data_IF_252182542927
#
_entry.id   IF_252182542927
#
_cell.length_a   1.000
_cell.length_b   1.000
_cell.length_c   1.000
_cell.angle_alpha   90.00
_cell.angle_beta   90.00
_cell.angle_gamma   90.00
#
_symmetry.space_group_name_H-M   'P 1'
#
loop_
_entity.id
_entity.type
_entity.pdbx_description
1 polymer ?
#
# COMPACT_ATOMS: atom_id res chain seq x y z
N UNK A 1 21.25 12.00 21.58
CA UNK A 1 21.28 12.90 23.33
C UNK A 1 23.08 12.61 23.38
N UNK A 2 24.14 12.35 22.33
CA UNK A 2 25.45 12.69 22.68
C UNK A 2 26.09 13.54 23.22
N UNK A 3 26.61 14.29 24.06
CA UNK A 3 27.32 15.17 24.53
C UNK A 3 26.54 16.14 25.13
N UNK A 4 24.88 15.57 25.46
CA UNK A 4 23.97 16.67 26.17
C UNK A 4 24.18 15.73 27.74
N UNK A 5 24.54 15.69 28.26
CA UNK A 5 24.44 14.79 29.22
C UNK A 5 24.11 15.47 30.41
N UNK A 6 25.59 16.42 30.37
CA UNK A 6 25.27 17.65 31.20
C UNK A 6 24.46 18.62 30.87
N UNK A 7 23.82 18.89 30.22
CA UNK A 7 22.96 19.61 30.15
C UNK A 7 21.88 19.90 30.57
N UNK A 8 21.09 21.48 30.90
CA UNK A 8 19.53 20.82 31.84
C UNK A 8 18.46 20.96 30.74
N UNK A 9 17.10 20.33 31.10
CA UNK A 9 16.83 19.38 30.26
C UNK A 9 15.75 21.05 29.61
N UNK A 10 15.92 22.14 30.59
CA UNK A 10 15.50 23.24 30.08
C UNK A 10 16.08 23.79 28.25
N UNK A 11 17.65 23.46 28.06
CA UNK A 11 18.19 23.92 27.21
C UNK A 11 17.61 22.90 25.64
N UNK A 12 17.24 22.09 26.06
CA UNK A 12 17.03 20.97 25.33
C UNK A 12 15.67 21.25 24.72
N UNK A 13 15.62 21.31 22.68
CA UNK A 13 14.86 20.88 21.72
C UNK A 13 13.73 19.94 22.55
N UNK A 14 12.41 20.35 21.37
CA UNK A 14 11.20 19.69 21.60
C UNK A 14 11.43 17.99 21.53
N UNK A 15 12.14 17.50 20.54
CA UNK A 15 12.37 16.30 19.95
C UNK A 15 13.37 16.03 20.73
N UNK A 16 14.59 16.63 21.60
CA UNK A 16 15.72 15.89 22.31
C UNK A 16 14.48 15.80 23.81
N UNK A 17 13.68 16.24 24.14
CA UNK A 17 12.73 16.51 25.75
C UNK A 17 12.35 15.01 25.50
N UNK A 18 11.46 14.71 24.22
CA UNK A 18 10.60 13.81 24.09
C UNK A 18 11.89 12.35 24.02
N UNK A 19 13.11 12.35 23.66
CA UNK A 19 14.02 11.43 23.18
C UNK A 19 14.13 10.77 24.71
N UNK A 20 14.54 11.98 25.42
CA UNK A 20 15.00 11.39 27.22
C UNK A 20 13.65 10.91 27.82
N UNK A 21 12.62 11.55 27.78
CA UNK A 21 11.13 10.63 28.08
C UNK A 21 11.36 9.14 27.88
N UNK A 22 11.33 9.32 26.80
CA UNK A 22 11.15 7.73 26.03
C UNK A 22 12.73 6.69 26.54
N UNK A 23 13.66 7.32 26.93
CA UNK A 23 14.89 7.05 27.59
C UNK A 23 14.35 6.57 29.15
N UNK A 24 14.09 7.48 29.53
CA UNK A 24 13.92 7.46 30.66
C UNK A 24 12.81 6.41 30.97
N UNK A 25 11.56 6.35 30.15
CA UNK A 25 10.56 4.89 30.68
C UNK A 25 11.13 3.85 30.44
N UNK A 26 12.50 3.97 29.63
CA UNK A 26 13.12 2.28 28.59
C UNK A 26 14.05 2.36 30.48
N UNK A 27 14.35 2.91 31.22
CA UNK A 27 15.30 2.45 31.70
C UNK A 27 15.09 1.25 32.52
N UNK A 28 13.99 1.20 32.95
CA UNK A 28 13.39 0.21 34.29
C UNK A 28 13.37 -1.46 33.18
N UNK A 29 13.73 -1.31 31.68
CA UNK A 29 12.82 -2.20 31.19
C UNK A 29 12.13 -2.65 30.75
N UNK A 30 10.85 -2.02 31.17
CA UNK A 30 9.47 -2.47 31.08
C UNK A 30 8.69 -3.14 30.13
N UNK A 31 7.58 -4.20 30.15
CA UNK A 31 7.16 -5.07 28.93
C UNK A 31 6.13 -4.00 28.51
N UNK A 32 5.91 -3.11 28.80
CA UNK A 32 4.71 -2.29 28.19
C UNK A 32 5.02 -0.57 28.62
N UNK A 33 4.81 -0.22 27.32
CA UNK A 33 5.28 1.44 27.32
C UNK A 33 3.58 2.55 26.91
N UNK A 34 3.20 3.26 28.16
CA UNK A 34 2.29 3.65 27.78
C UNK A 34 2.38 5.44 27.50
N UNK A 35 1.92 5.89 25.91
CA UNK A 35 2.60 7.32 25.68
C UNK A 35 1.30 7.81 25.21
N UNK A 36 0.99 9.12 25.81
CA UNK A 36 -0.22 9.79 25.46
C UNK A 36 0.44 11.23 25.08
N UNK A 37 -0.10 11.40 23.46
CA UNK A 37 0.07 12.28 22.79
C UNK A 37 1.65 12.61 22.37
N UNK A 38 2.45 11.32 22.15
CA UNK A 38 3.74 10.91 22.55
C UNK A 38 4.34 12.37 20.99
N UNK A 39 3.57 13.19 20.18
CA UNK A 39 4.53 13.31 18.92
C UNK A 39 3.49 15.03 18.53
N UNK A 40 2.37 15.12 19.55
CA UNK A 40 1.63 16.72 19.46
C UNK A 40 2.39 17.98 19.55
N UNK A 41 3.66 18.39 20.32
CA UNK A 41 4.19 19.02 20.47
C UNK A 41 5.41 19.49 19.19
N UNK A 42 5.54 18.86 18.63
CA UNK A 42 6.76 18.43 17.45
C UNK A 42 6.28 18.73 16.29
N UNK A 43 7.07 19.82 15.26
CA UNK A 43 7.12 20.66 14.48
C UNK A 43 7.19 18.99 13.28
N UNK A 44 6.69 18.95 12.35
CA UNK A 44 6.42 18.02 10.80
C UNK A 44 7.68 17.16 10.77
N UNK A 45 8.89 17.70 10.74
CA UNK A 45 10.51 17.15 10.36
C UNK A 45 10.83 16.30 11.38
N UNK A 46 10.42 16.68 12.54
CA UNK A 46 11.12 16.06 13.90
C UNK A 46 9.83 15.09 14.36
N UNK A 47 8.93 15.81 14.13
CA UNK A 47 7.81 14.27 14.22
C UNK A 47 7.50 12.91 13.55
N UNK A 48 8.17 13.52 11.92
CA UNK A 48 8.27 12.15 11.17
C UNK A 48 10.12 11.46 11.78
N UNK A 49 10.93 11.86 12.19
CA UNK A 49 12.16 11.08 12.97
C UNK A 49 11.47 10.36 13.90
N UNK A 50 11.17 11.35 14.54
CA UNK A 50 10.49 10.69 16.22
C UNK A 50 9.37 9.27 15.81
N UNK A 51 8.49 9.48 14.91
CA UNK A 51 7.99 8.11 14.61
C UNK A 51 9.00 7.06 14.09
N UNK A 52 9.89 7.12 13.10
CA UNK A 52 10.82 5.58 12.60
C UNK A 52 11.84 5.90 14.08
N UNK A 53 12.12 6.86 14.65
CA UNK A 53 12.58 5.93 15.99
C UNK A 53 11.78 5.36 16.78
N UNK A 54 10.67 5.76 16.93
CA UNK A 54 10.11 5.22 17.84
C UNK A 54 9.65 3.49 17.60
N UNK A 55 9.89 3.09 16.04
CA UNK A 55 9.06 2.08 15.24
C UNK A 55 10.41 0.94 15.09
N UNK A 56 11.49 1.61 15.29
CA UNK A 56 13.11 1.08 15.14
C UNK A 56 13.19 0.58 16.50
N UNK A 57 12.87 1.26 18.36
CA UNK A 57 13.14 0.51 18.94
C UNK A 57 12.15 -0.31 19.80
N UNK A 58 10.64 -0.15 19.25
CA UNK A 58 9.86 -1.34 19.19
C UNK A 58 10.11 -2.50 18.75
N UNK A 59 10.99 -2.55 17.41
CA UNK A 59 11.13 -3.68 16.81
C UNK A 59 12.74 -4.65 17.15
N UNK A 60 13.42 -3.45 17.91
CA UNK A 60 14.72 -3.79 18.09
C UNK A 60 14.32 -4.62 20.00
N UNK A 61 13.66 -4.00 20.59
CA UNK A 61 12.92 -4.51 22.01
C UNK A 61 12.06 -5.20 21.85
N UNK A 62 11.25 -5.54 20.81
CA UNK A 62 9.72 -6.25 20.86
C UNK A 62 9.23 -5.89 22.65
N UNK A 63 9.37 -4.62 22.32
CA UNK A 63 8.37 -4.27 23.83
C UNK A 63 7.18 -3.86 22.72
N UNK A 64 5.84 -4.24 23.22
CA UNK A 64 4.68 -3.58 23.61
C UNK A 64 4.40 -1.98 23.75
N UNK A 65 3.63 -1.60 22.60
CA UNK A 65 3.69 -0.26 22.77
C UNK A 65 2.29 0.51 22.67
N UNK A 66 1.47 0.92 23.83
CA UNK A 66 0.35 1.89 24.30
C UNK A 66 0.62 2.94 23.50
N UNK A 67 0.17 3.93 22.49
CA UNK A 67 0.05 5.24 22.68
C UNK A 67 -1.45 5.88 22.20
N UNK A 68 -1.70 7.12 22.59
CA UNK A 68 -3.10 7.50 22.30
C UNK A 68 -2.89 8.94 21.35
N UNK A 69 -3.29 9.12 20.25
CA UNK A 69 -2.98 10.11 19.51
C UNK A 69 -4.51 10.37 18.81
N UNK A 70 -4.70 11.34 18.23
CA UNK A 70 -5.82 12.27 17.93
C UNK A 70 -5.76 12.29 16.12
N UNK A 71 -4.16 12.25 15.50
CA UNK A 71 -3.89 11.83 14.66
C UNK A 71 -4.13 10.47 14.23
N UNK A 72 -5.52 10.10 12.94
CA UNK A 72 -5.70 8.67 12.55
C UNK A 72 -4.21 8.26 11.47
N UNK A 73 -3.57 9.19 10.82
CA UNK A 73 -2.64 8.96 9.99
C UNK A 73 -1.27 8.38 10.78
N UNK A 74 -0.87 8.72 12.23
CA UNK A 74 0.00 8.47 13.35
C UNK A 74 -0.34 6.99 13.10
N UNK A 75 -2.10 6.87 14.14
CA UNK A 75 -2.15 5.12 14.25
C UNK A 75 -2.08 4.60 13.13
N UNK A 76 -2.69 4.31 11.98
CA UNK A 76 -2.23 4.12 11.23
C UNK A 76 -0.66 3.80 10.43
N UNK A 77 0.12 4.29 10.77
CA UNK A 77 1.09 4.14 10.09
C UNK A 77 2.05 3.76 11.49
N UNK A 78 1.50 3.37 12.90
CA UNK A 78 2.35 3.21 13.87
C UNK A 78 1.97 1.91 14.11
N UNK A 79 0.60 2.02 14.29
CA UNK A 79 -0.13 0.91 15.01
C UNK A 79 -0.11 -0.46 14.33
N UNK A 80 -0.15 -1.24 15.11
CA UNK A 80 -0.34 -2.74 14.42
C UNK A 80 -1.55 -3.10 14.80
N UNK A 81 -2.37 -2.53 15.38
CA UNK A 81 -3.69 -2.28 15.69
C UNK A 81 -4.26 -1.05 16.78
N UNK A 82 -5.29 -0.61 15.70
CA UNK A 82 -5.99 0.66 16.28
C UNK A 82 -7.27 0.54 17.11
N UNK A 83 -7.49 1.58 18.17
CA UNK A 83 -8.86 1.42 19.08
C UNK A 83 -9.65 2.55 18.90
N UNK A 84 -10.89 2.93 17.83
CA UNK A 84 -11.53 4.64 17.86
C UNK A 84 -12.58 4.13 19.13
N UNK A 85 -12.20 5.57 20.15
CA UNK A 85 -12.47 5.48 21.16
C UNK A 85 -13.57 6.77 21.12
N UNK A 86 -14.95 6.76 21.13
CA UNK A 86 -15.94 7.89 21.54
C UNK A 86 -16.73 7.72 23.02
N UNK A 87 -16.68 9.16 23.14
CA UNK A 87 -17.31 9.42 25.01
C UNK A 87 -17.10 7.57 25.79
N UNK A 88 -15.60 7.94 25.69
CA UNK A 88 -14.98 7.02 26.47
C UNK A 88 -15.27 5.52 26.73
N UNK A 89 -15.87 5.03 25.54
CA UNK A 89 -16.04 3.56 24.72
C UNK A 89 -14.91 3.25 23.84
N UNK A 90 -14.64 2.25 23.47
CA UNK A 90 -14.18 1.49 22.21
C UNK A 90 -15.51 1.66 21.38
N UNK A 91 -15.70 2.01 19.94
CA UNK A 91 -16.23 2.14 19.08
C UNK A 91 -15.87 0.83 18.27
N UNK A 92 -14.90 0.66 17.86
CA UNK A 92 -13.75 -0.32 16.87
C UNK A 92 -12.30 -0.57 17.45
N UNK A 93 -12.33 -1.87 17.51
CA UNK A 93 -10.89 -1.91 17.59
C UNK A 93 -10.53 -3.18 16.73
N UNK A 94 -9.19 -3.07 15.51
CA UNK A 94 -9.02 -3.63 14.13
C UNK A 94 -7.67 -3.58 14.01
N UNK A 95 -7.15 -3.85 13.24
CA UNK A 95 -5.81 -3.64 12.23
C UNK A 95 -6.13 -2.18 11.31
N UNK A 96 -5.07 -1.39 10.65
CA UNK A 96 -5.68 -0.70 9.77
C UNK A 96 -6.61 -0.60 8.85
N UNK A 97 -6.13 -2.08 8.31
CA UNK A 97 -6.96 -2.55 7.17
C UNK A 97 -8.05 -2.48 7.46
N UNK A 98 -8.58 -3.48 8.30
CA UNK A 98 -10.08 -3.84 8.74
C UNK A 98 -10.65 -3.11 9.01
N UNK A 99 -9.77 -1.79 9.77
CA UNK A 99 -10.90 -0.31 10.07
C UNK A 99 -11.18 0.51 8.76
N UNK A 100 -10.22 0.11 7.63
CA UNK A 100 -10.39 1.06 6.52
C UNK A 100 -11.59 0.41 5.81
N UNK A 101 -11.47 -1.33 5.52
CA UNK A 101 -12.09 -1.62 4.77
C UNK A 101 -13.45 -1.90 5.25
N UNK A 102 -14.08 -2.10 6.28
CA UNK A 102 -15.33 -2.67 7.09
C UNK A 102 -15.18 -1.79 8.33
N UNK A 103 -15.61 0.01 8.06
CA UNK A 103 -16.19 0.54 9.74
C UNK A 103 -17.39 0.18 9.56
N UNK A 104 -17.42 -0.18 10.94
CA UNK A 104 -18.69 -0.66 12.02
C UNK A 104 -20.09 0.70 12.13
N UNK A 105 -19.61 1.55 11.77
CA UNK A 105 -20.80 2.66 11.25
C UNK A 105 -20.37 3.95 10.75
N UNK A 106 -21.68 4.95 10.43
CA UNK A 106 -20.61 6.01 9.52
C UNK A 106 -19.77 6.82 10.65
N UNK A 107 -19.75 7.13 11.96
CA UNK A 107 -18.92 7.94 12.89
C UNK A 107 -17.74 7.53 12.43
N UNK A 108 -17.10 6.45 12.61
CA UNK A 108 -15.82 5.03 12.41
C UNK A 108 -15.55 5.72 10.92
N UNK A 109 -16.50 5.45 9.83
CA UNK A 109 -15.81 6.19 8.59
C UNK A 109 -16.01 7.56 8.32
N UNK A 110 -16.26 8.68 8.65
CA UNK A 110 -16.03 9.89 8.65
C UNK A 110 -14.82 10.14 9.57
N UNK A 111 -14.58 9.43 10.84
CA UNK A 111 -13.51 9.57 10.98
C UNK A 111 -11.99 9.37 10.30
N UNK A 112 -12.46 8.11 10.03
CA UNK A 112 -10.77 7.60 9.28
C UNK A 112 -11.29 8.76 7.56
N UNK A 113 -12.00 9.20 7.29
CA UNK A 113 -12.24 9.77 5.98
C UNK A 113 -10.23 10.93 5.43
N UNK A 114 -10.53 11.05 6.52
CA UNK A 114 -9.01 12.01 6.89
C UNK A 114 -7.44 11.55 7.08
N UNK A 115 -7.40 10.05 6.99
CA UNK A 115 -6.23 9.19 6.94
C UNK A 115 -5.96 8.87 5.11
N UNK A 116 -4.42 8.60 5.19
CA UNK A 116 -3.54 9.03 3.89
C UNK A 116 -4.21 6.89 3.45
N UNK A 117 -5.05 6.75 2.72
CA UNK A 117 -5.01 5.41 2.58
C UNK A 117 -4.05 4.73 1.48
N UNK A 118 -3.54 4.89 1.10
CA UNK A 118 -2.51 4.73 0.26
C UNK A 118 -1.36 4.11 0.86
N UNK A 119 -1.05 4.45 2.62
CA UNK A 119 -0.31 3.86 3.33
C UNK A 119 -0.99 2.37 3.82
N UNK A 120 -2.41 2.36 3.88
CA UNK A 120 -3.52 1.04 4.38
C UNK A 120 -3.81 -0.23 3.27
N UNK A 121 -4.34 0.80 1.98
CA UNK A 121 -4.91 -0.21 1.45
C UNK A 121 -3.44 -0.76 0.55
N UNK A 122 -3.60 -2.21 0.39
CA UNK A 122 -2.84 -3.11 -0.77
C UNK A 122 -3.32 -2.80 -1.80
N UNK A 123 -2.83 -3.49 -2.86
CA UNK A 123 -3.19 -3.95 -4.42
C UNK A 123 -4.08 -5.05 -4.20
N UNK A 124 -4.63 -5.57 -3.30
CA UNK A 124 -6.06 -6.66 -4.10
C UNK A 124 -7.43 -6.03 -3.09
N UNK A 125 -6.96 -4.81 -3.03
CA UNK A 125 -8.35 -3.96 -2.57
C UNK A 125 -8.97 -2.97 -3.48
N UNK A 126 -7.79 -2.79 -4.62
CA UNK A 126 -8.06 -2.34 -5.96
C UNK A 126 -8.40 -2.63 -7.02
N UNK A 127 -7.66 -4.06 -7.15
CA UNK A 127 -6.87 -4.66 -8.33
C UNK A 127 -8.63 -5.40 -8.96
N UNK A 128 -9.09 -5.75 -10.55
CA UNK A 128 -10.00 -5.95 -10.83
C UNK A 128 -9.46 -7.05 -11.75
N UNK A 129 -10.35 -7.67 -12.37
CA UNK A 129 -10.31 -9.10 -13.55
C UNK A 129 -9.78 -8.34 -15.08
N UNK A 130 -8.61 -8.80 -15.48
CA UNK A 130 -8.66 -8.25 -17.34
C UNK A 130 -9.76 -8.41 -17.95
N UNK A 131 -10.09 -7.50 -18.78
CA UNK A 131 -11.08 -7.63 -19.54
C UNK A 131 -10.86 -8.49 -20.86
N UNK A 132 -9.56 -8.70 -21.39
CA UNK A 132 -9.07 -9.92 -22.04
C UNK A 132 -8.01 -10.60 -21.49
N UNK A 133 -7.53 -11.91 -21.66
CA UNK A 133 -6.89 -12.57 -21.65
C UNK A 133 -6.54 -13.43 -22.75
N UNK A 134 -5.72 -13.85 -23.19
CA UNK A 134 -4.80 -14.60 -25.01
C UNK A 134 -4.23 -15.47 -24.02
N UNK A 135 -4.33 -16.40 -24.07
CA UNK A 135 -3.12 -17.89 -24.03
C UNK A 135 -2.26 -18.43 -25.00
N UNK A 136 -1.27 -18.74 -24.79
CA UNK A 136 -0.01 -18.99 -25.79
C UNK A 136 -0.24 -19.44 -26.68
N UNK A 137 -1.22 -20.26 -26.93
CA UNK A 137 -1.61 -21.05 -27.93
C UNK A 137 -2.95 -20.49 -28.86
N UNK A 138 -2.65 -19.22 -28.57
CA UNK A 138 -4.07 -18.60 -29.35
C UNK A 138 -3.71 -17.51 -30.55
N UNK A 139 -4.49 -18.05 -31.60
CA UNK A 139 -4.43 -17.26 -32.94
C UNK A 139 -4.03 -15.63 -32.95
N UNK A 140 -3.49 -14.79 -33.18
CA UNK A 140 -3.62 -13.69 -33.74
C UNK A 140 -4.97 -13.48 -34.40
N UNK A 141 -5.75 -14.20 -34.92
CA UNK A 141 -6.79 -13.99 -35.79
C UNK A 141 -7.50 -14.18 -34.72
N UNK A 142 -7.55 -15.01 -33.73
CA UNK A 142 -8.79 -15.47 -32.20
C UNK A 142 -8.43 -14.30 -31.40
N UNK A 143 -6.86 -13.84 -31.43
CA UNK A 143 -6.78 -13.03 -29.63
C UNK A 143 -7.05 -11.20 -30.57
N UNK A 144 -7.54 -11.33 -31.69
CA UNK A 144 -8.24 -10.06 -32.62
C UNK A 144 -9.59 -9.86 -32.05
N UNK A 145 -10.19 -11.20 -32.67
CA UNK A 145 -11.49 -11.46 -32.50
C UNK A 145 -12.19 -11.15 -30.97
N UNK A 146 -11.45 -11.62 -30.15
CA UNK A 146 -11.54 -11.42 -28.33
C UNK A 146 -11.53 -10.27 -27.97
N UNK A 147 -10.22 -9.63 -28.23
CA UNK A 147 -9.99 -7.79 -28.09
C UNK A 147 -11.56 -7.45 -28.35
N UNK A 148 -11.80 -7.59 -29.68
CA UNK A 148 -13.01 -6.56 -30.80
C UNK A 148 -14.37 -7.23 -29.56
N UNK A 149 -14.59 -8.41 -29.25
CA UNK A 149 -15.47 -8.53 -28.50
C UNK A 149 -15.80 -7.87 -27.31
N UNK A 150 -14.60 -7.73 -26.25
CA UNK A 150 -14.32 -7.10 -24.89
C UNK A 150 -14.51 -5.71 -25.24
N UNK A 151 -14.35 -5.15 -26.14
CA UNK A 151 -14.20 -3.94 -26.79
C UNK A 151 -13.12 -2.77 -26.24
N UNK A 152 -11.78 -3.63 -26.21
CA UNK A 152 -10.36 -3.42 -25.79
C UNK A 152 -9.31 -3.21 -26.61
N UNK A 153 -8.29 -2.49 -26.17
CA UNK A 153 -6.96 -2.23 -27.43
C UNK A 153 -5.93 -2.97 -26.98
N UNK A 154 -6.02 -4.14 -25.53
CA UNK A 154 -5.01 -4.54 -25.62
C UNK A 154 -5.45 -5.76 -24.69
N UNK A 155 -4.43 -7.24 -24.47
CA UNK A 155 -4.92 -8.35 -23.63
C UNK A 155 -3.60 -8.87 -23.49
N UNK A 156 -4.03 -9.27 -21.91
CA UNK A 156 -2.81 -9.55 -21.20
C UNK A 156 -2.86 -11.14 -21.61
N UNK A 157 -1.17 -11.57 -22.01
CA UNK A 157 -0.93 -12.70 -22.42
C UNK A 157 -0.32 -13.89 -21.51
N UNK A 158 -1.09 -14.76 -21.59
CA UNK A 158 -0.63 -15.96 -20.01
C UNK A 158 -0.10 -17.42 -20.65
N UNK A 159 0.80 -18.15 -20.30
CA UNK A 159 1.06 -19.46 -20.22
C UNK A 159 -0.15 -20.52 -20.10
N UNK A 160 -0.38 -21.61 -20.36
CA UNK A 160 -1.47 -22.22 -20.35
C UNK A 160 -1.15 -22.57 -18.32
N UNK A 161 -0.91 -22.46 -17.98
CA UNK A 161 -0.74 -22.13 -16.35
C UNK A 161 -0.82 -20.99 -15.60
N UNK A 162 -1.38 -20.14 -16.77
CA UNK A 162 -1.85 -18.65 -15.96
C UNK A 162 -0.53 -18.00 -15.79
N UNK A 163 0.25 -18.08 -15.61
CA UNK A 163 1.75 -17.12 -16.05
C UNK A 163 1.71 -16.17 -16.55
N UNK A 164 1.78 -15.23 -16.08
CA UNK A 164 1.82 -13.94 -17.16
C UNK A 164 3.32 -13.41 -18.48
N UNK A 165 2.65 -13.59 -19.08
CA UNK A 165 3.77 -13.16 -20.00
C UNK A 165 4.43 -11.88 -21.15
N UNK A 166 3.38 -10.75 -20.77
CA UNK A 166 2.67 -9.62 -21.33
C UNK A 166 2.16 -9.50 -22.03
N UNK A 167 1.83 -8.23 -22.69
CA UNK A 167 0.51 -7.64 -22.98
C UNK A 167 0.92 -7.59 -24.44
N UNK A 168 -0.40 -7.85 -25.32
CA UNK A 168 -0.48 -7.66 -26.58
C UNK A 168 -1.59 -6.29 -26.84
N UNK A 169 -0.90 -5.79 -28.12
CA UNK A 169 -2.04 -5.12 -28.15
C UNK A 169 -2.80 -5.26 -29.63
N UNK A 170 -4.00 -4.47 -29.90
CA UNK A 170 -4.84 -4.78 -31.16
C UNK A 170 -3.86 -4.44 -32.34
N UNK A 171 -3.17 -3.23 -32.83
CA UNK A 171 -2.25 -3.40 -33.81
C UNK A 171 -1.14 -4.45 -33.78
N UNK A 172 -0.47 -4.70 -32.86
CA UNK A 172 0.34 -5.57 -32.47
C UNK A 172 0.04 -7.73 -33.27
N UNK A 173 -1.09 -7.50 -32.81
CA UNK A 173 -2.66 -8.51 -33.30
C UNK A 173 -2.46 -8.43 -34.50
N UNK A 174 -3.21 -7.54 -35.17
CA UNK A 174 -3.15 -7.52 -36.66
C UNK A 174 -1.92 -7.50 -37.54
N UNK A 175 -0.66 -6.59 -37.12
CA UNK A 175 0.71 -7.13 -37.64
C UNK A 175 1.17 -8.75 -37.24
N UNK A 176 0.84 -9.31 -36.15
CA UNK A 176 1.22 -11.05 -36.44
C UNK A 176 0.41 -11.57 -37.00
N UNK A 177 -0.63 -11.35 -37.55
CA UNK A 177 -1.96 -12.04 -37.88
C UNK A 177 -1.42 -11.51 -39.72
N UNK A 178 -0.82 -10.51 -40.07
CA UNK A 178 -0.34 -10.44 -41.57
C UNK A 178 0.58 -10.80 -42.01
N UNK A 179 1.53 -10.86 -41.26
CA UNK A 179 2.88 -11.28 -41.23
C UNK A 179 3.17 -12.73 -41.03
N UNK A 180 1.83 -13.25 -40.44
CA UNK A 180 1.87 -15.06 -39.88
C UNK A 180 2.90 -14.93 -39.14
N UNK A 181 2.92 -14.32 -38.10
CA UNK A 181 3.67 -14.56 -36.88
C UNK A 181 3.21 -15.30 -35.87
N UNK A 182 3.74 -15.99 -34.71
CA UNK A 182 2.95 -16.68 -33.80
C UNK A 182 2.55 -15.12 -33.20
N UNK A 183 1.90 -15.30 -32.08
CA UNK A 183 1.19 -13.98 -31.48
C UNK A 183 2.13 -13.97 -29.91
N UNK A 184 2.79 -14.23 -29.50
CA UNK A 184 3.45 -14.42 -28.50
C UNK A 184 4.71 -13.69 -29.05
N UNK A 185 5.57 -13.58 -30.30
CA UNK A 185 6.76 -13.04 -30.77
C UNK A 185 6.36 -11.54 -30.45
N UNK A 186 5.36 -11.10 -30.74
CA UNK A 186 4.91 -9.44 -30.87
C UNK A 186 4.60 -9.02 -29.70
N UNK A 187 4.54 -9.61 -28.45
CA UNK A 187 4.06 -9.25 -26.77
C UNK A 187 4.80 -8.11 -26.46
N UNK A 188 4.62 -6.78 -26.31
CA UNK A 188 5.12 -5.99 -25.07
C UNK A 188 5.54 -6.82 -23.98
N UNK A 189 6.69 -7.02 -23.63
CA UNK A 189 7.69 -7.49 -22.58
C UNK A 189 7.70 -5.75 -21.56
N UNK A 190 8.37 -6.84 -20.10
CA UNK A 190 8.63 -5.15 -19.74
C UNK A 190 8.09 -4.58 -18.71
N UNK A 191 5.99 -5.20 -18.94
CA UNK A 191 5.00 -4.51 -18.59
C UNK A 191 5.65 -4.63 -16.97
N UNK A 192 4.93 -3.62 -16.15
CA UNK A 192 5.39 -3.44 -14.63
C UNK A 192 4.43 -4.95 -14.29
N UNK A 193 4.82 -4.91 -13.63
CA UNK A 193 4.46 -6.35 -12.69
C UNK A 193 4.12 -5.65 -11.12
N UNK A 194 3.05 -6.04 -10.28
CA UNK A 194 3.08 -6.22 -8.62
C UNK A 194 2.36 -7.37 -7.81
N UNK A 195 2.57 -7.51 -6.63
CA UNK A 195 1.92 -8.73 -5.70
C UNK A 195 0.34 -7.75 -5.28
N UNK A 196 -0.37 -8.67 -5.02
CA UNK A 196 -1.55 -8.81 -4.27
C UNK A 196 -0.94 -7.81 -3.06
N UNK A 197 -0.48 -8.08 -2.35
CA UNK A 197 0.03 -7.33 -0.65
C UNK A 197 0.62 -6.12 -0.80
N UNK A 198 0.73 -5.59 -2.02
CA UNK A 198 1.97 -4.78 -2.13
C UNK A 198 0.74 -3.63 -2.02
N UNK A 199 1.70 -2.37 -0.96
CA UNK A 199 0.72 -1.26 -0.61
C UNK A 199 0.54 -0.14 -1.38
N UNK A 200 -0.56 0.75 -2.12
CA UNK A 200 -1.06 1.36 -2.97
C UNK A 200 -0.12 2.35 -2.96
N UNK A 201 0.46 2.94 -1.79
CA UNK A 201 1.45 4.17 -1.89
C UNK A 201 2.84 3.42 -2.77
N UNK A 202 3.12 2.16 -2.71
CA UNK A 202 4.16 1.83 -3.58
C UNK A 202 4.24 1.13 -5.00
N UNK A 203 2.85 1.76 -5.67
CA UNK A 203 2.33 0.94 -6.86
C UNK A 203 2.58 2.80 -7.22
N UNK A 204 2.20 3.83 -6.66
CA UNK A 204 1.90 5.11 -7.45
C UNK A 204 2.57 5.54 -8.68
N UNK A 205 4.13 5.24 -7.88
CA UNK A 205 5.29 6.14 -9.30
C UNK A 205 4.77 5.00 -10.83
N UNK A 206 5.05 4.01 -10.46
CA UNK A 206 4.62 2.62 -11.67
C UNK A 206 3.61 3.02 -12.08
N UNK A 207 2.31 3.42 -11.59
CA UNK A 207 0.86 3.29 -12.28
C UNK A 207 0.82 4.99 -13.00
N UNK A 208 1.74 5.95 -12.54
CA UNK A 208 1.87 6.79 -13.18
C UNK A 208 2.45 6.61 -14.41
N UNK A 209 3.40 6.26 -14.72
CA UNK A 209 4.12 6.20 -15.93
C UNK A 209 3.71 4.89 -16.83
N UNK A 210 3.15 3.89 -15.94
CA UNK A 210 2.61 2.71 -17.01
C UNK A 210 1.75 3.01 -18.36
N UNK A 211 2.32 2.39 -18.93
CA UNK A 211 1.10 2.33 -20.50
C UNK A 211 -0.07 1.40 -20.86
N UNK A 212 0.15 0.20 -19.94
CA UNK A 212 -1.02 -0.59 -19.52
C UNK A 212 -0.99 -0.61 -18.04
N UNK A 213 -2.30 -0.81 -17.28
CA UNK A 213 -2.63 -1.15 -16.00
C UNK A 213 -1.82 -2.42 -15.80
N UNK A 214 -0.73 -2.16 -14.36
CA UNK A 214 0.05 -2.78 -13.97
C UNK A 214 -0.56 -4.09 -13.63
N UNK A 215 -0.09 -5.64 -14.22
CA UNK A 215 -0.38 -6.77 -14.16
C UNK A 215 -0.39 -6.77 -12.33
N UNK A 216 -0.76 -7.46 -12.32
CA UNK A 216 -0.91 -8.21 -10.27
C UNK A 216 -0.56 -9.47 -10.61
N UNK A 217 0.51 -10.50 -9.74
CA UNK A 217 0.61 -11.64 -10.10
C UNK A 217 0.71 -12.19 -8.44
N UNK A 218 0.65 -13.21 -8.64
CA UNK A 218 0.36 -14.08 -7.17
C UNK A 218 1.71 -14.97 -7.38
N UNK A 219 1.86 -16.16 -6.46
CA UNK A 219 2.44 -17.15 -6.69
C UNK A 219 2.89 -18.05 -8.18
N UNK A 220 4.73 -18.15 -8.46
CA UNK A 220 4.63 -18.47 -10.07
C UNK A 220 4.39 -17.61 -10.55
N UNK A 221 3.86 -16.45 -10.19
CA UNK A 221 4.51 -15.28 -11.69
C UNK A 221 2.76 -15.34 -12.00
N UNK A 222 1.42 -16.46 -11.54
CA UNK A 222 0.23 -16.25 -12.29
C UNK A 222 -0.21 -14.70 -11.81
N UNK A 223 -1.14 -14.57 -13.41
CA UNK A 223 -1.70 -13.79 -12.94
C UNK A 223 -3.27 -13.57 -12.60
N UNK A 224 -3.79 -12.49 -11.54
CA UNK A 224 -4.39 -12.56 -10.57
C UNK A 224 -5.61 -11.52 -10.48
N UNK A 225 -4.85 -10.30 -11.24
CA UNK A 225 -6.12 -9.22 -11.80
C UNK A 225 -5.30 -7.78 -12.15
N UNK A 226 -5.50 -6.91 -12.37
CA UNK A 226 -4.62 -5.83 -12.94
C UNK A 226 -4.96 -4.61 -12.15
N UNK A 227 -4.26 -3.54 -12.13
CA UNK A 227 -4.29 -2.58 -11.80
C UNK A 227 -4.57 -1.04 -12.13
N UNK A 228 -5.57 -0.58 -12.52
CA UNK A 228 -5.22 0.89 -13.58
C UNK A 228 -4.59 2.34 -12.44
N UNK A 229 -4.59 3.09 -13.16
CA UNK A 229 -4.41 4.74 -12.68
C UNK A 229 -5.34 4.75 -11.96
N UNK A 230 -6.42 5.01 -12.76
CA UNK A 230 -7.79 4.98 -12.73
C UNK A 230 -8.49 4.66 -10.99
N UNK A 231 -8.13 3.24 -11.05
CA UNK A 231 -8.02 2.47 -9.86
C UNK A 231 -7.27 2.98 -9.00
N UNK A 232 -6.39 3.42 -8.68
CA UNK A 232 -5.51 4.13 -7.77
C UNK A 232 -5.90 5.15 -7.49
N UNK A 233 -6.18 6.18 -8.31
CA UNK A 233 -6.73 7.66 -8.29
C UNK A 233 -7.87 7.26 -7.45
N UNK A 234 -8.92 6.63 -7.80
CA UNK A 234 -10.34 6.39 -7.37
C UNK A 234 -10.15 5.86 -5.78
N UNK A 235 -8.91 4.86 -5.11
CA UNK A 235 -8.58 4.97 -3.79
C UNK A 235 -8.31 5.73 -3.08
N UNK A 236 -7.77 6.94 -3.51
CA UNK A 236 -7.45 8.00 -2.36
C UNK A 236 -8.11 9.21 -2.81
N UNK A 237 -9.56 9.28 -3.44
CA UNK A 237 -10.18 10.31 -3.38
C UNK A 237 -11.70 9.69 -2.67
N UNK A 238 -11.42 8.68 -1.69
CA UNK A 238 -12.25 8.64 -0.83
C UNK A 238 -12.37 8.55 0.76
#
# INVERSE_FOLDING_TARGET
LEGWGDKPISSLSGGMKQRVGIARALVNSPDMLLMDEPFSALDPLVRREMQFELLSIQRKLEKTIIFITHDINEAFKLGDRVAIMHNGKIIQSGTPEEMSTDPVNDYVRNFIEGADMSMVLKVRHVMFPPQCIVRENVSPASAVMEMRENQVSSAYAVADDMKFMGVVTLDDALRARRENLPLFSVLTKGVPVTGEDVLIKDIIPKAAQAKFPIAVVGERGKLKGIVSRASVLSSLAR
#
